data_IF_006284157728
#
_entry.id   IF_006284157728
#
_cell.length_a   1.000
_cell.length_b   1.000
_cell.length_c   1.000
_cell.angle_alpha   90.00
_cell.angle_beta   90.00
_cell.angle_gamma   90.00
#
_symmetry.space_group_name_H-M   'P 1'
#
loop_
_entity.id
_entity.type
_entity.pdbx_description
1 polymer ?
#
# COMPACT_ATOMS: atom_id res chain seq x y z
N UNK A 1 -15.17 13.91 -10.49
CA UNK A 1 -16.49 13.51 -10.44
C UNK A 1 -16.09 13.28 -8.81
N UNK A 2 -16.13 14.84 -7.87
CA UNK A 2 -15.60 14.75 -6.89
C UNK A 2 -17.19 14.63 -5.94
N UNK A 3 -17.10 12.92 -5.18
CA UNK A 3 -18.55 12.62 -4.24
C UNK A 3 -18.08 13.98 -3.33
N UNK A 4 -19.45 15.05 -3.49
CA UNK A 4 -19.73 15.69 -1.79
C UNK A 4 -19.68 14.20 -1.37
N UNK A 5 -18.92 14.64 -0.17
CA UNK A 5 -19.54 13.63 1.05
C UNK A 5 -20.52 14.52 1.57
N UNK A 6 -21.67 13.84 1.73
CA UNK A 6 -23.08 14.31 1.90
C UNK A 6 -22.55 13.59 3.36
N UNK A 7 -23.07 14.99 4.60
CA UNK A 7 -22.92 14.26 6.00
C UNK A 7 -24.21 12.75 6.09
N UNK A 8 -23.12 12.00 6.14
CA UNK A 8 -24.23 10.81 6.82
C UNK A 8 -24.33 10.89 8.12
N UNK A 9 -25.55 10.57 8.73
CA UNK A 9 -26.14 10.74 9.87
C UNK A 9 -24.49 9.54 10.73
N UNK A 10 -24.06 9.95 11.60
CA UNK A 10 -23.16 9.17 12.68
C UNK A 10 -24.23 7.85 12.92
N UNK A 11 -24.31 6.66 12.22
CA UNK A 11 -24.83 5.92 12.36
C UNK A 11 -24.08 5.12 13.88
N UNK A 12 -25.08 4.72 14.52
CA UNK A 12 -24.98 3.89 16.34
C UNK A 12 -24.42 2.11 15.40
N UNK A 13 -23.69 1.70 16.00
CA UNK A 13 -23.16 0.36 16.30
C UNK A 13 -24.14 -0.14 16.20
N UNK A 14 -24.69 -1.17 15.47
CA UNK A 14 -25.93 -2.27 15.85
C UNK A 14 -25.95 -3.08 14.75
N UNK A 15 -26.40 -4.57 15.28
CA UNK A 15 -26.24 -5.57 14.09
C UNK A 15 -26.99 -5.57 13.11
N UNK A 16 -28.69 -4.79 12.75
CA UNK A 16 -29.28 -3.90 11.82
C UNK A 16 -28.56 -3.45 11.36
N UNK A 17 -27.47 -2.38 11.86
CA UNK A 17 -26.84 -1.21 10.89
C UNK A 17 -26.26 -1.90 10.06
N UNK A 18 -25.06 -3.20 10.54
CA UNK A 18 -23.72 -3.70 10.00
C UNK A 18 -24.38 -4.27 8.95
N UNK A 19 -25.82 -5.09 8.86
CA UNK A 19 -26.35 -5.59 7.98
C UNK A 19 -26.74 -5.05 6.64
N UNK A 20 -27.35 -3.60 7.25
CA UNK A 20 -27.49 -2.87 6.10
C UNK A 20 -26.31 -2.38 5.43
N UNK A 21 -25.74 -1.87 6.02
CA UNK A 21 -24.40 -1.27 5.30
C UNK A 21 -23.43 -1.80 4.73
N UNK A 22 -23.50 -3.31 4.92
CA UNK A 22 -23.13 -5.02 4.35
C UNK A 22 -24.33 -4.76 3.04
N UNK A 23 -24.98 -4.82 2.77
CA UNK A 23 -25.71 -4.91 1.47
C UNK A 23 -25.91 -3.84 0.50
N UNK A 24 -25.69 -2.84 1.05
CA UNK A 24 -25.32 -1.74 0.31
C UNK A 24 -24.10 -1.59 -0.27
N UNK A 25 -23.22 -1.93 0.23
CA UNK A 25 -21.60 -2.10 -0.04
C UNK A 25 -21.58 -3.44 -1.10
N UNK A 26 -22.25 -4.32 -1.14
CA UNK A 26 -22.37 -5.68 -1.71
C UNK A 26 -23.28 -4.73 -3.11
N UNK A 27 -24.38 -4.17 -2.94
CA UNK A 27 -24.73 -3.57 -4.09
C UNK A 27 -23.44 -2.98 -4.83
N UNK A 28 -22.62 -2.05 -4.15
CA UNK A 28 -21.55 -1.56 -5.01
C UNK A 28 -20.60 -1.75 -5.47
N UNK A 29 -20.13 -3.22 -4.73
CA UNK A 29 -19.20 -3.80 -4.90
C UNK A 29 -19.65 -5.12 -6.76
N UNK A 30 -20.70 -5.13 -6.76
CA UNK A 30 -21.27 -5.45 -8.14
C UNK A 30 -21.37 -4.58 -9.61
N UNK A 31 -22.13 -3.03 -8.80
CA UNK A 31 -21.81 -2.17 -9.61
C UNK A 31 -20.63 -2.15 -10.27
N UNK A 32 -19.33 -2.01 -9.77
CA UNK A 32 -17.80 -1.79 -10.15
C UNK A 32 -17.25 -2.93 -10.83
N UNK A 33 -17.83 -3.79 -10.20
CA UNK A 33 -17.63 -5.63 -10.70
C UNK A 33 -18.46 -5.06 -12.56
N UNK A 34 -19.54 -4.67 -12.61
CA UNK A 34 -19.86 -5.06 -13.72
C UNK A 34 -19.19 -4.02 -14.43
N UNK A 35 -19.08 -2.41 -14.23
CA UNK A 35 -18.25 -1.50 -14.87
C UNK A 35 -16.82 -2.18 -14.94
N UNK A 36 -16.38 -3.01 -14.20
CA UNK A 36 -15.14 -3.48 -14.29
C UNK A 36 -15.09 -4.58 -15.84
N UNK A 37 -15.62 -5.40 -15.55
CA UNK A 37 -16.00 -6.14 -17.19
C UNK A 37 -16.17 -5.29 -18.18
N UNK A 38 -17.20 -4.47 -18.31
CA UNK A 38 -17.14 -3.91 -19.57
C UNK A 38 -15.96 -2.99 -19.81
N UNK A 39 -15.20 -2.34 -19.25
CA UNK A 39 -14.16 -1.51 -19.20
C UNK A 39 -12.80 -2.89 -19.92
N UNK A 40 -12.77 -3.65 -19.21
CA UNK A 40 -12.26 -4.92 -19.55
C UNK A 40 -12.63 -5.65 -21.17
N UNK A 41 -13.57 -5.40 -21.52
CA UNK A 41 -14.11 -5.93 -22.69
C UNK A 41 -13.95 -4.76 -23.86
N UNK A 42 -14.24 -3.54 -23.25
CA UNK A 42 -14.01 -2.42 -24.38
C UNK A 42 -12.22 -2.21 -24.75
N UNK A 43 -11.37 -2.30 -23.37
CA UNK A 43 -9.99 -2.97 -23.68
C UNK A 43 -9.74 -3.53 -24.42
N UNK A 44 -10.37 -5.09 -24.59
CA UNK A 44 -10.03 -6.10 -25.48
C UNK A 44 -10.00 -5.90 -26.87
N UNK A 45 -11.34 -5.02 -27.11
CA UNK A 45 -11.66 -5.08 -28.42
C UNK A 45 -10.91 -3.55 -29.02
N UNK A 46 -10.59 -2.69 -28.26
CA UNK A 46 -9.60 -1.26 -28.42
C UNK A 46 -8.56 -1.92 -29.07
N UNK A 47 -7.91 -2.77 -28.18
CA UNK A 47 -6.80 -3.69 -28.84
C UNK A 47 -6.88 -4.30 -29.97
N UNK A 48 -8.04 -4.87 -30.15
CA UNK A 48 -8.12 -6.09 -31.44
C UNK A 48 -8.35 -4.81 -32.76
N UNK A 49 -8.83 -4.25 -32.30
CA UNK A 49 -9.36 -2.45 -33.63
C UNK A 49 -7.46 -2.44 -34.15
N UNK A 50 -6.96 -2.06 -32.92
CA UNK A 50 -5.72 -1.64 -33.32
C UNK A 50 -4.81 -2.70 -33.75
N UNK A 51 -4.40 -3.53 -33.30
CA UNK A 51 -4.16 -4.94 -33.96
C UNK A 51 -4.58 -5.52 -35.73
N UNK A 52 -5.54 -5.58 -35.58
CA UNK A 52 -6.54 -5.74 -37.12
C UNK A 52 -5.96 -4.70 -37.67
N UNK A 53 -5.98 -3.69 -37.73
CA UNK A 53 -5.68 -2.63 -38.60
C UNK A 53 -4.34 -2.26 -39.13
N UNK A 54 -3.22 -2.75 -37.70
CA UNK A 54 -1.89 -2.62 -38.06
C UNK A 54 -1.47 -3.99 -39.29
N UNK A 55 -2.22 -5.28 -38.77
CA UNK A 55 -1.69 -6.17 -39.64
C UNK A 55 -2.04 -5.95 -41.04
N UNK A 56 -3.76 -5.29 -41.59
CA UNK A 56 -4.37 -4.93 -42.45
C UNK A 56 -3.17 -3.95 -43.46
N UNK A 57 -2.37 -3.01 -42.76
CA UNK A 57 -1.75 -2.41 -42.94
C UNK A 57 -0.36 -2.98 -43.63
N UNK A 58 0.14 -3.86 -42.93
CA UNK A 58 1.29 -4.48 -43.55
C UNK A 58 1.06 -5.52 -44.65
N UNK A 59 -0.56 -5.93 -44.69
CA UNK A 59 -1.04 -6.34 -46.07
C UNK A 59 -1.31 -6.06 -47.53
N UNK A 60 -1.11 -4.72 -47.05
CA UNK A 60 -1.42 -3.70 -48.23
C UNK A 60 -2.71 -3.03 -48.27
N UNK A 61 -2.86 -2.82 -47.01
CA UNK A 61 -4.60 -2.29 -46.59
C UNK A 61 -4.69 -0.75 -47.31
N UNK A 62 -5.13 -0.23 -47.39
CA UNK A 62 -5.75 1.52 -47.71
C UNK A 62 -5.00 2.44 -46.50
N UNK A 63 -3.73 3.13 -46.85
CA UNK A 63 -3.18 3.36 -45.28
C UNK A 63 -4.35 4.63 -44.83
N UNK A 64 -4.95 5.51 -45.64
CA UNK A 64 -6.05 6.43 -44.95
C UNK A 64 -6.68 6.27 -44.19
N UNK A 65 -6.75 4.39 -44.19
CA UNK A 65 -7.90 4.14 -43.01
C UNK A 65 -7.37 3.45 -42.63
N UNK A 66 -6.29 2.33 -42.62
CA UNK A 66 -5.78 1.53 -41.18
C UNK A 66 -4.77 2.37 -40.63
N UNK A 67 -4.13 3.80 -41.18
CA UNK A 67 -3.63 4.32 -39.79
C UNK A 67 -4.05 4.72 -38.61
N UNK A 68 -5.33 5.74 -38.83
CA UNK A 68 -6.16 6.45 -38.37
C UNK A 68 -6.96 5.39 -36.96
N UNK A 69 -7.42 4.25 -37.85
CA UNK A 69 -8.20 3.31 -36.86
C UNK A 69 -7.15 2.39 -35.84
N UNK A 70 -5.53 1.95 -36.06
CA UNK A 70 -4.46 2.06 -35.63
C UNK A 70 -4.48 3.02 -34.78
N UNK A 71 -4.28 3.85 -34.92
CA UNK A 71 -4.04 5.10 -33.78
C UNK A 71 -5.14 5.25 -32.90
N UNK A 72 -6.46 5.46 -33.20
CA UNK A 72 -7.63 5.79 -32.22
C UNK A 72 -7.38 3.96 -31.34
N UNK A 73 -7.39 2.78 -31.89
CA UNK A 73 -7.62 1.40 -31.17
C UNK A 73 -6.56 2.04 -30.39
N UNK A 74 -5.27 1.93 -30.41
CA UNK A 74 -4.12 1.95 -29.24
C UNK A 74 -4.32 3.11 -28.51
N UNK A 75 -4.72 4.22 -28.84
CA UNK A 75 -5.00 5.54 -27.90
C UNK A 75 -6.19 5.03 -26.91
N UNK A 76 -7.59 4.47 -27.16
CA UNK A 76 -8.60 4.53 -26.71
C UNK A 76 -7.93 3.34 -25.51
N UNK A 77 -7.03 2.20 -26.22
CA UNK A 77 -6.43 1.14 -25.36
C UNK A 77 -5.89 1.67 -24.04
N UNK A 78 -4.67 2.59 -24.11
CA UNK A 78 -4.39 3.11 -23.05
C UNK A 78 -4.91 4.10 -21.97
N UNK A 79 -6.07 4.51 -22.77
CA UNK A 79 -6.94 5.58 -22.03
C UNK A 79 -8.06 4.55 -20.90
N UNK A 80 -8.77 3.53 -22.08
CA UNK A 80 -9.05 2.39 -21.31
C UNK A 80 -8.49 1.32 -19.78
N UNK A 81 -6.66 1.09 -20.51
CA UNK A 81 -6.23 0.18 -19.11
C UNK A 81 -6.04 1.55 -17.63
N UNK A 82 -5.89 2.58 -18.18
CA UNK A 82 -5.71 3.59 -17.41
C UNK A 82 -7.36 3.68 -16.23
N UNK A 83 -8.28 3.50 -16.69
CA UNK A 83 -9.71 3.49 -16.36
C UNK A 83 -9.85 2.45 -15.74
N UNK A 84 -9.45 1.22 -16.32
CA UNK A 84 -9.49 0.05 -15.79
C UNK A 84 -8.86 0.04 -14.12
N UNK A 85 -7.87 0.34 -14.52
CA UNK A 85 -6.91 0.14 -12.85
C UNK A 85 -7.70 1.13 -11.96
N UNK A 86 -8.12 1.98 -12.03
CA UNK A 86 -9.19 3.23 -11.06
C UNK A 86 -10.75 2.19 -11.11
N UNK A 87 -11.40 1.27 -11.81
CA UNK A 87 -12.33 0.83 -11.52
C UNK A 87 -12.41 -0.67 -10.73
N UNK A 88 -10.93 -1.46 -10.58
CA UNK A 88 -10.48 -2.42 -10.18
C UNK A 88 -10.32 -1.78 -8.40
N UNK A 89 -9.74 -0.75 -8.28
CA UNK A 89 -9.38 -0.27 -7.01
C UNK A 89 -10.52 0.15 -6.56
N UNK A 90 -11.48 0.62 -7.03
CA UNK A 90 -12.97 1.23 -6.64
C UNK A 90 -13.88 0.07 -6.08
N UNK A 91 -13.97 -1.22 -7.16
CA UNK A 91 -14.12 -2.28 -6.83
C UNK A 91 -13.76 -3.40 -5.57
N UNK A 92 -12.52 -2.89 -5.34
CA UNK A 92 -11.76 -3.55 -4.41
C UNK A 92 -12.19 -2.70 -3.54
N UNK A 93 -11.94 -1.75 -2.76
CA UNK A 93 -12.41 -0.45 -1.81
C UNK A 93 -13.44 -1.34 -1.10
N UNK A 94 -14.99 -0.85 -2.34
CA UNK A 94 -16.09 -1.58 -1.97
C UNK A 94 -16.56 -3.01 -1.26
N UNK A 95 -15.84 -3.87 -2.19
CA UNK A 95 -15.83 -5.51 -1.85
C UNK A 95 -14.62 -5.07 -0.03
N UNK A 96 -13.94 -4.64 0.13
CA UNK A 96 -13.66 -4.56 1.68
C UNK A 96 -14.26 -3.84 2.57
N UNK A 97 -14.88 -3.32 1.71
CA UNK A 97 -16.04 -2.19 3.11
C UNK A 97 -17.30 -3.93 3.08
N UNK A 98 -17.94 -4.07 2.35
CA UNK A 98 -18.58 -5.82 2.84
C UNK A 98 -17.80 -6.39 3.92
N UNK A 99 -16.46 -7.27 3.87
CA UNK A 99 -15.61 -7.83 4.29
C UNK A 99 -15.56 -7.08 5.97
N UNK A 100 -15.55 -5.61 5.90
CA UNK A 100 -15.65 -5.21 7.60
C UNK A 100 -17.01 -5.56 7.85
N UNK A 101 -17.99 -5.06 7.04
CA UNK A 101 -18.94 -5.28 7.73
C UNK A 101 -19.96 -6.93 7.86
N UNK A 102 -19.03 -7.87 7.34
CA UNK A 102 -19.19 -8.74 7.59
C UNK A 102 -18.73 -9.32 8.92
N UNK A 103 -17.90 -8.88 9.16
CA UNK A 103 -17.32 -9.35 10.21
C UNK A 103 -17.28 -8.77 11.44
N UNK A 104 -17.87 -7.31 11.47
CA UNK A 104 -18.49 -6.92 12.36
C UNK A 104 -19.87 -7.14 12.96
N UNK A 105 -20.61 -8.06 11.81
CA UNK A 105 -21.59 -8.71 11.96
C UNK A 105 -21.42 -10.09 12.97
N UNK A 106 -20.25 -10.59 12.41
CA UNK A 106 -19.92 -12.22 12.78
C UNK A 106 -19.53 -11.88 14.41
N UNK A 107 -18.72 -11.00 14.78
CA UNK A 107 -18.31 -10.24 16.13
C UNK A 107 -19.25 -10.10 16.81
N UNK A 108 -20.25 -9.42 16.40
CA UNK A 108 -21.50 -9.11 17.20
C UNK A 108 -22.59 -10.30 17.24
N UNK A 109 -22.74 -11.08 16.43
CA UNK A 109 -23.50 -11.80 16.65
C UNK A 109 -22.54 -13.27 17.54
N UNK A 110 -21.44 -12.84 17.84
CA UNK A 110 -20.67 -14.77 18.22
C UNK A 110 -20.39 -15.53 16.95
N UNK A 111 -20.51 -15.50 15.79
CA UNK A 111 -20.09 -16.20 14.60
C UNK A 111 -18.36 -16.10 14.79
N UNK A 112 -17.46 -16.46 15.64
CA UNK A 112 -16.31 -16.72 15.31
C UNK A 112 -15.53 -17.63 14.16
N UNK A 113 -16.57 -18.68 13.93
CA UNK A 113 -15.92 -19.55 12.85
C UNK A 113 -16.00 -19.14 11.34
N UNK A 114 -16.50 -17.08 11.09
CA UNK A 114 -16.33 -16.98 10.29
C UNK A 114 -15.32 -15.76 10.13
N UNK A 115 -14.67 -15.31 11.21
CA UNK A 115 -13.33 -14.47 11.62
C UNK A 115 -12.24 -15.13 11.41
N UNK A 116 -11.33 -15.14 10.17
CA UNK A 116 -10.35 -16.19 10.10
C UNK A 116 -8.89 -15.66 10.86
N UNK A 117 -9.02 -14.46 11.31
CA UNK A 117 -7.78 -14.23 12.50
C UNK A 117 -7.88 -14.27 13.77
N UNK A 118 -7.33 -15.63 14.17
CA UNK A 118 -7.26 -15.99 15.24
C UNK A 118 -6.26 -15.41 16.37
N UNK A 119 -5.03 -14.67 15.77
CA UNK A 119 -4.38 -14.19 16.44
C UNK A 119 -3.42 -15.12 17.08
N UNK A 120 -3.22 -16.84 16.78
CA UNK A 120 -2.42 -17.71 16.56
C UNK A 120 -0.50 -17.37 16.56
N UNK A 121 -0.15 -17.45 17.50
CA UNK A 121 1.36 -17.15 17.27
C UNK A 121 1.86 -15.72 18.30
N UNK A 122 1.19 -14.87 18.44
CA UNK A 122 1.43 -13.68 18.99
C UNK A 122 1.70 -13.72 20.31
N UNK A 123 1.23 -14.74 21.26
CA UNK A 123 1.97 -14.81 22.38
C UNK A 123 2.89 -15.97 22.78
N UNK A 124 3.76 -15.60 23.86
CA UNK A 124 5.02 -16.98 23.81
C UNK A 124 4.33 -17.78 24.27
N UNK A 125 4.53 -19.17 24.51
CA UNK A 125 4.51 -20.47 24.38
C UNK A 125 3.89 -20.59 26.05
N UNK A 126 4.96 -19.91 26.92
CA UNK A 126 4.72 -19.99 28.51
C UNK A 126 4.22 -19.15 29.08
N UNK A 127 3.34 -18.35 28.59
CA UNK A 127 2.60 -16.79 28.94
C UNK A 127 1.90 -17.05 30.46
N UNK A 128 2.29 -16.35 31.33
CA UNK A 128 1.44 -17.05 32.64
C UNK A 128 -0.43 -17.21 32.35
N UNK A 129 -0.68 -16.79 31.91
CA UNK A 129 -2.37 -16.09 31.82
C UNK A 129 -3.00 -16.78 30.05
N UNK A 130 -1.89 -16.64 29.57
CA UNK A 130 -2.56 -16.40 27.93
C UNK A 130 -3.32 -17.74 27.59
N UNK A 131 -3.31 -18.98 28.21
CA UNK A 131 -4.02 -20.14 27.79
C UNK A 131 -5.13 -20.43 28.34
N UNK A 132 -4.67 -20.02 29.92
CA UNK A 132 -6.23 -19.88 30.70
C UNK A 132 -6.90 -19.14 30.60
N UNK A 133 -6.82 -17.66 29.67
CA UNK A 133 -8.11 -16.87 29.40
C UNK A 133 -7.83 -16.56 28.33
N UNK A 134 -7.78 -17.53 27.52
CA UNK A 134 -7.80 -18.30 26.11
C UNK A 134 -7.80 -16.35 25.03
N UNK A 135 -6.98 -16.14 25.46
CA UNK A 135 -6.31 -14.90 24.61
C UNK A 135 -6.77 -14.70 23.20
N UNK A 136 -5.85 -15.87 22.87
CA UNK A 136 -5.32 -16.24 21.40
C UNK A 136 -5.80 -17.37 21.12
N UNK A 137 -6.27 -17.78 19.73
CA UNK A 137 -6.53 -19.34 19.24
C UNK A 137 -8.21 -18.73 18.59
N UNK A 138 -8.77 -19.66 18.41
CA UNK A 138 -10.17 -19.80 18.12
C UNK A 138 -11.43 -19.62 19.14
N UNK A 139 -12.02 -18.94 19.08
CA UNK A 139 -13.19 -18.31 20.34
C UNK A 139 -12.78 -17.45 20.65
N UNK A 140 -11.16 -16.48 20.57
CA UNK A 140 -10.70 -16.43 21.88
C UNK A 140 -10.70 -14.59 21.86
N UNK A 141 -9.97 -14.01 23.48
CA UNK A 141 -10.87 -12.87 23.31
C UNK A 141 -9.80 -11.71 22.63
N UNK A 142 -8.70 -12.55 21.91
CA UNK A 142 -8.29 -11.69 20.75
C UNK A 142 -9.02 -11.28 19.15
N UNK A 143 -9.51 -13.11 19.01
CA UNK A 143 -10.93 -12.83 17.79
C UNK A 143 -11.98 -11.88 18.11
N UNK A 144 -12.19 -11.88 19.07
CA UNK A 144 -13.39 -11.02 19.53
C UNK A 144 -13.29 -9.51 19.56
N UNK A 145 -12.23 -8.99 20.03
CA UNK A 145 -11.57 -7.47 20.12
C UNK A 145 -11.14 -7.31 18.55
N UNK A 146 -10.42 -7.91 18.17
CA UNK A 146 -9.46 -7.29 16.97
C UNK A 146 -10.09 -7.07 15.80
N UNK A 147 -9.72 -5.66 15.41
CA UNK A 147 -10.12 -5.69 14.08
C UNK A 147 -9.07 -4.65 13.58
N UNK A 148 -7.87 -5.01 14.05
CA UNK A 148 -6.27 -4.47 13.56
C UNK A 148 -6.42 -5.46 12.25
N UNK A 149 -6.26 -5.16 11.33
CA UNK A 149 -5.64 -5.18 10.23
C UNK A 149 -3.93 -5.33 9.94
N UNK A 150 -3.27 -4.51 9.76
CA UNK A 150 -1.82 -4.14 10.36
C UNK A 150 -1.07 -5.48 10.94
N UNK A 151 -0.19 -5.84 10.75
CA UNK A 151 1.00 -6.79 11.27
C UNK A 151 1.34 -6.04 12.69
N UNK A 152 1.84 -4.80 12.86
CA UNK A 152 2.09 -3.57 14.16
C UNK A 152 0.73 -3.40 14.62
N UNK A 153 -0.32 -3.47 14.01
CA UNK A 153 -2.00 -3.18 15.05
C UNK A 153 -2.28 -4.34 15.87
N UNK A 154 -1.94 -5.61 14.78
CA UNK A 154 -2.26 -6.65 15.85
C UNK A 154 -0.85 -7.07 16.50
N UNK A 155 -0.07 -6.85 16.43
CA UNK A 155 1.24 -7.35 17.41
C UNK A 155 0.95 -6.40 18.33
N UNK A 156 0.44 -5.03 18.31
CA UNK A 156 0.01 -4.29 19.59
C UNK A 156 -0.95 -4.09 20.13
N UNK A 157 -2.17 -4.73 19.60
CA UNK A 157 -3.19 -5.35 20.36
C UNK A 157 -3.05 -6.61 21.33
N UNK A 158 -1.99 -7.50 20.82
CA UNK A 158 -1.65 -8.40 21.52
C UNK A 158 -0.61 -8.36 23.00
N UNK A 159 0.09 -7.51 22.71
CA UNK A 159 0.87 -6.49 23.63
C UNK A 159 0.11 -6.25 24.53
N UNK A 160 -0.94 -5.39 23.99
CA UNK A 160 -2.03 -4.86 25.79
C UNK A 160 -2.74 -5.76 26.44
N UNK A 161 -2.71 -7.32 25.38
CA UNK A 161 -3.40 -8.39 26.01
C UNK A 161 -2.95 -9.19 27.40
N UNK A 162 -1.26 -9.02 26.62
CA UNK A 162 -0.33 -10.11 27.13
C UNK A 162 0.21 -9.03 28.91
N UNK A 163 0.44 -7.69 28.73
CA UNK A 163 1.03 -6.78 29.66
C UNK A 163 -0.05 -6.27 30.24
N UNK A 164 -0.06 -6.15 31.91
CA UNK A 164 -1.19 -5.46 32.81
C UNK A 164 -0.65 -4.09 32.46
N UNK A 165 -1.66 -2.96 32.30
CA UNK A 165 -1.63 -1.48 32.77
C UNK A 165 -1.87 -0.86 33.93
N UNK A 166 -1.08 -0.04 34.34
CA UNK A 166 -1.81 0.81 35.34
C UNK A 166 -2.85 1.60 35.04
N UNK A 167 -3.73 2.10 36.23
CA UNK A 167 -5.31 2.04 36.24
C UNK A 167 -5.40 3.53 35.62
N UNK A 168 -4.46 4.53 35.58
CA UNK A 168 -4.31 5.57 34.93
C UNK A 168 -4.34 5.47 33.30
N UNK A 169 -3.36 4.65 32.44
CA UNK A 169 -3.54 4.04 31.47
C UNK A 169 -5.24 3.09 31.12
N UNK A 170 -5.30 2.75 31.93
CA UNK A 170 -6.65 1.93 31.34
C UNK A 170 -8.12 3.05 31.70
N UNK A 171 -7.83 3.89 32.30
CA UNK A 171 -8.94 4.64 31.90
C UNK A 171 -8.60 5.88 31.17
N UNK A 172 -7.60 6.29 31.00
CA UNK A 172 -7.09 6.86 29.31
C UNK A 172 -7.71 5.93 28.16
N UNK A 173 -7.31 5.13 27.93
CA UNK A 173 -7.52 4.37 27.05
C UNK A 173 -8.65 3.68 26.69
N UNK A 174 -10.07 3.68 27.78
CA UNK A 174 -10.95 3.86 27.87
C UNK A 174 -12.15 4.94 27.45
N UNK A 175 -11.66 6.55 27.77
CA UNK A 175 -12.12 7.09 27.17
C UNK A 175 -11.88 7.59 25.75
N UNK A 176 -10.64 7.35 25.50
CA UNK A 176 -10.62 7.17 23.97
C UNK A 176 -10.99 6.28 22.94
N UNK A 177 -11.29 5.07 23.57
CA UNK A 177 -12.34 4.00 22.65
C UNK A 177 -13.79 4.47 22.54
N UNK A 178 -14.30 4.74 24.00
CA UNK A 178 -15.28 6.25 23.58
C UNK A 178 -15.55 6.70 22.98
N UNK A 179 -14.66 7.85 22.55
CA UNK A 179 -14.30 8.96 21.99
C UNK A 179 -14.72 8.24 20.27
N UNK A 180 -13.39 7.11 19.69
CA UNK A 180 -14.06 6.80 18.58
C UNK A 180 -15.25 5.81 18.25
N UNK A 181 -15.59 5.41 19.60
CA UNK A 181 -16.90 3.98 19.45
C UNK A 181 -18.16 4.71 18.72
N UNK A 182 -18.10 5.62 18.80
CA UNK A 182 -19.50 7.36 18.69
C UNK A 182 -18.96 7.47 17.20
N UNK A 183 -18.23 7.16 16.06
CA UNK A 183 -18.42 7.28 14.56
C UNK A 183 -18.14 5.90 13.90
N UNK A 184 -18.99 5.35 13.54
CA UNK A 184 -18.79 4.24 13.00
C UNK A 184 -18.31 4.34 12.12
N UNK A 185 -18.76 5.52 11.15
CA UNK A 185 -18.10 5.63 9.97
C UNK A 185 -16.45 6.02 9.89
N UNK A 186 -16.26 6.46 10.78
CA UNK A 186 -14.58 6.35 10.65
C UNK A 186 -13.24 5.37 10.76
N UNK A 187 -14.59 4.25 11.69
CA UNK A 187 -13.85 3.20 12.43
C UNK A 187 -13.93 2.42 11.15
N UNK A 188 -15.30 2.21 10.61
CA UNK A 188 -14.76 1.45 9.13
C UNK A 188 -14.24 1.51 7.72
N UNK A 189 -14.54 2.87 7.74
CA UNK A 189 -13.40 3.23 6.93
C UNK A 189 -11.83 3.16 6.87
N UNK A 190 -11.64 3.13 8.32
CA UNK A 190 -9.98 2.75 8.56
C UNK A 190 -9.95 1.56 8.15
N UNK A 191 -10.60 0.33 9.04
CA UNK A 191 -10.67 -0.93 8.53
C UNK A 191 -10.52 -1.02 7.53
N UNK A 192 -11.70 -0.99 6.52
CA UNK A 192 -11.29 -1.04 5.26
C UNK A 192 -10.32 -0.47 4.30
N UNK A 193 -9.61 0.57 4.87
CA UNK A 193 -8.23 0.77 4.50
C UNK A 193 -7.62 0.02 5.07
N UNK A 194 -6.92 -0.32 6.02
CA UNK A 194 -5.98 -1.29 6.55
C UNK A 194 -6.09 -2.38 5.73
N UNK A 195 -7.27 -2.91 5.73
CA UNK A 195 -7.33 -4.12 5.02
C UNK A 195 -6.77 -4.24 3.43
N UNK A 196 -6.94 -3.14 2.71
CA UNK A 196 -5.94 -3.32 1.62
C UNK A 196 -4.17 -3.14 2.03
N UNK A 197 -4.22 -2.64 2.87
CA UNK A 197 -2.72 -2.78 3.60
C UNK A 197 -2.07 -4.12 3.72
N UNK A 198 -2.88 -5.31 4.39
CA UNK A 198 -3.07 -6.32 4.39
C UNK A 198 -2.25 -7.57 3.46
N UNK A 199 -3.20 -6.50 2.35
CA UNK A 199 -2.78 -7.30 0.64
C UNK A 199 -3.97 -8.47 0.77
N UNK A 200 -4.88 -8.06 1.54
CA UNK A 200 -6.00 -9.04 1.15
C UNK A 200 -6.59 -8.94 0.36
N UNK A 201 -6.80 -10.01 -1.00
CA UNK A 201 -7.51 -10.01 -1.97
C UNK A 201 -9.09 -10.53 -1.35
N UNK A 202 -9.95 -9.60 -1.71
CA UNK A 202 -11.68 -9.87 -1.58
C UNK A 202 -11.73 -11.41 -1.73
N UNK A 203 -12.68 -12.26 -1.61
CA UNK A 203 -12.68 -13.90 -2.00
C UNK A 203 -11.71 -14.64 -1.64
N UNK A 204 -10.27 -14.47 -1.13
CA UNK A 204 -9.44 -15.39 -1.11
C UNK A 204 -8.91 -15.32 0.78
N UNK A 205 -9.31 -17.00 0.38
CA UNK A 205 -8.97 -17.78 2.33
C UNK A 205 -7.69 -17.40 2.64
N UNK A 206 -6.72 -17.07 1.78
CA UNK A 206 -5.31 -17.01 1.84
C UNK A 206 -5.13 -15.43 2.67
N UNK A 207 -4.68 -15.70 3.69
CA UNK A 207 -4.39 -14.72 4.80
C UNK A 207 -2.77 -14.27 4.09
N UNK A 208 -2.81 -13.58 3.30
CA UNK A 208 -0.99 -13.04 3.20
C UNK A 208 -0.58 -11.96 4.74
N UNK A 209 0.28 -12.53 5.17
CA UNK A 209 0.49 -11.76 6.41
C UNK A 209 1.34 -10.65 6.00
N UNK A 210 0.26 -9.42 6.72
CA UNK A 210 0.69 -8.19 6.43
C UNK A 210 1.66 -7.90 5.99
N UNK A 211 2.64 -6.77 4.87
CA UNK A 211 4.27 -6.75 4.60
C UNK A 211 4.61 -6.32 6.04
N UNK A 212 5.43 -6.43 6.14
CA UNK A 212 6.44 -6.12 7.77
C UNK A 212 6.62 -4.67 7.12
N UNK A 213 6.36 -3.69 7.92
CA UNK A 213 7.17 -2.39 7.76
C UNK A 213 8.59 -1.59 8.29
N UNK A 214 8.84 -2.80 8.89
CA UNK A 214 10.25 -2.74 9.45
C UNK A 214 11.55 -3.12 8.86
N UNK A 215 11.22 -3.61 7.42
CA UNK A 215 12.09 -3.97 5.98
C UNK A 215 12.45 -2.52 5.50
N UNK A 216 11.41 -1.29 5.29
CA UNK A 216 11.26 -0.43 4.94
C UNK A 216 11.96 0.47 6.02
N UNK A 217 11.30 0.37 7.03
CA UNK A 217 12.26 1.45 8.47
C UNK A 217 13.54 1.16 7.99
N UNK A 218 14.06 0.05 8.59
CA UNK A 218 15.61 -0.34 8.35
C UNK A 218 16.19 0.53 6.99
N UNK A 219 15.64 0.10 5.74
CA UNK A 219 16.51 0.97 4.63
C UNK A 219 15.93 2.13 4.62
N UNK A 220 14.73 2.80 4.74
CA UNK A 220 15.10 4.87 5.57
C UNK A 220 15.88 4.72 6.52
N UNK A 221 16.20 4.13 7.63
CA UNK A 221 17.03 4.45 8.42
C UNK A 221 18.93 4.27 8.51
N UNK A 222 18.90 3.56 7.45
CA UNK A 222 20.32 2.72 6.71
C UNK A 222 21.23 3.77 6.23
N UNK A 223 22.11 4.43 6.14
CA UNK A 223 22.75 5.56 5.42
C UNK A 223 23.05 4.84 4.08
N UNK A 224 22.75 5.87 3.24
CA UNK A 224 22.66 5.61 1.56
C UNK A 224 24.27 5.67 1.11
N UNK A 225 24.44 4.08 1.01
CA UNK A 225 26.06 4.07 0.68
C UNK A 225 25.78 4.62 -0.36
N UNK A 226 25.23 4.23 -1.78
CA UNK A 226 25.74 3.92 -2.81
C UNK A 226 25.54 5.41 -3.45
N UNK A 227 24.86 6.51 -2.28
CA UNK A 227 25.39 7.59 -3.13
C UNK A 227 26.19 8.64 -2.62
N UNK A 228 27.35 8.28 -1.97
CA UNK A 228 28.55 8.27 -1.66
C UNK A 228 29.49 7.75 -2.32
N UNK A 229 29.45 6.74 -3.38
CA UNK A 229 30.05 5.90 -4.50
C UNK A 229 29.91 7.01 -5.66
N UNK A 230 30.74 7.96 -5.97
CA UNK A 230 30.61 9.02 -7.07
C UNK A 230 31.30 8.08 -8.42
N UNK A 231 32.05 7.62 -8.08
CA UNK A 231 32.43 6.81 -9.14
C UNK A 231 30.94 5.80 -10.07
N UNK A 232 30.71 4.56 -9.08
CA UNK A 232 29.04 4.46 -9.67
C UNK A 232 28.26 4.93 -9.63
N UNK A 233 27.90 5.88 -9.14
CA UNK A 233 26.60 7.57 -9.39
C UNK A 233 27.12 8.10 -10.92
N UNK A 234 28.32 8.20 -11.43
CA UNK A 234 28.70 8.79 -12.70
C UNK A 234 28.47 7.58 -13.54
N UNK A 235 28.84 6.36 -13.34
CA UNK A 235 28.77 5.36 -14.05
C UNK A 235 27.87 4.82 -14.79
N UNK A 236 26.59 5.21 -13.90
CA UNK A 236 25.31 4.65 -13.84
C UNK A 236 24.77 5.74 -14.57
N UNK A 237 24.84 6.79 -14.88
CA UNK A 237 24.66 7.99 -15.56
C UNK A 237 24.97 7.78 -16.95
N UNK A 238 26.22 7.71 -16.91
CA UNK A 238 27.00 8.00 -18.79
C UNK A 238 26.89 7.17 -19.11
N UNK A 239 26.86 5.39 -19.05
CA UNK A 239 27.32 4.12 -19.48
C UNK A 239 26.01 3.87 -20.41
N UNK A 240 24.86 3.77 -19.67
CA UNK A 240 23.90 3.77 -20.41
C UNK A 240 23.54 4.63 -21.71
N UNK A 241 23.59 5.95 -22.27
CA UNK A 241 23.86 6.99 -23.15
C UNK A 241 24.59 6.38 -23.96
N UNK A 242 25.58 6.30 -23.42
CA UNK A 242 27.06 5.84 -24.20
C UNK A 242 26.76 4.62 -25.23
N UNK A 243 26.00 4.00 -24.84
CA UNK A 243 26.02 2.17 -24.97
C UNK A 243 25.00 2.26 -25.94
N UNK A 244 24.18 3.35 -25.92
CA UNK A 244 22.85 3.43 -26.49
C UNK A 244 23.36 4.22 -28.16
N UNK A 245 24.56 5.05 -27.51
CA UNK A 245 24.78 5.38 -29.33
C UNK A 245 25.79 5.04 -29.77
N UNK A 246 26.48 3.91 -29.05
CA UNK A 246 27.50 3.28 -29.88
C UNK A 246 26.81 1.94 -30.30
N UNK A 247 25.32 1.91 -30.05
CA UNK A 247 24.31 0.94 -30.60
C UNK A 247 23.78 1.22 -31.86
N UNK A 248 23.78 2.29 -31.58
CA UNK A 248 23.31 3.40 -32.85
C UNK A 248 23.70 3.64 -34.32
N UNK A 249 25.31 3.87 -33.88
CA UNK A 249 26.58 4.45 -34.24
C UNK A 249 26.87 2.88 -35.33
N UNK A 250 26.77 1.75 -34.55
CA UNK A 250 26.84 0.63 -35.31
C UNK A 250 26.08 0.38 -36.16
N UNK A 251 24.86 0.41 -36.21
CA UNK A 251 23.94 0.25 -37.19
C UNK A 251 23.66 1.41 -38.29
N UNK A 252 23.93 2.33 -37.98
CA UNK A 252 24.03 3.79 -38.81
C UNK A 252 25.25 3.70 -39.94
N UNK A 253 26.47 3.47 -39.01
CA UNK A 253 28.02 3.66 -39.88
C UNK A 253 28.69 2.70 -39.87
N UNK A 254 28.24 1.14 -39.13
CA UNK A 254 29.24 0.21 -39.66
C UNK A 254 30.52 0.38 -38.74
N UNK A 255 30.48 0.88 -37.69
CA UNK A 255 31.65 1.29 -36.62
C UNK A 255 31.93 -0.11 -35.93
N UNK A 256 33.36 -0.21 -35.61
CA UNK A 256 33.88 -1.40 -35.01
C UNK A 256 32.91 -1.75 -34.01
N UNK A 257 32.42 -3.17 -34.31
CA UNK A 257 31.62 -4.24 -33.25
C UNK A 257 31.58 -3.99 -32.12
N UNK A 258 32.55 -4.52 -31.28
CA UNK A 258 32.85 -4.58 -30.44
C UNK A 258 32.41 -3.56 -29.01
N UNK A 259 32.33 -2.69 -29.19
CA UNK A 259 31.91 -1.76 -28.75
C UNK A 259 30.47 -1.18 -27.76
N UNK A 260 29.92 -1.81 -28.35
CA UNK A 260 28.61 -1.95 -27.47
C UNK A 260 28.16 -3.02 -26.55
N UNK A 261 28.96 -4.43 -26.80
CA UNK A 261 29.38 -5.40 -25.86
C UNK A 261 29.94 -5.07 -24.49
N UNK A 262 31.10 -4.03 -24.91
CA UNK A 262 31.76 -3.77 -23.72
C UNK A 262 31.30 -2.72 -22.71
N UNK A 263 30.59 -1.78 -23.34
CA UNK A 263 29.47 -1.05 -22.84
C UNK A 263 28.62 -1.94 -21.75
N UNK A 264 27.99 -3.04 -22.80
CA UNK A 264 27.04 -4.12 -21.92
C UNK A 264 27.87 -4.93 -20.90
N UNK A 265 28.96 -5.22 -20.94
CA UNK A 265 29.73 -5.91 -20.07
C UNK A 265 30.02 -5.57 -18.78
N UNK A 266 30.32 -3.81 -18.88
CA UNK A 266 30.76 -2.39 -17.94
C UNK A 266 29.61 -2.67 -17.36
N UNK A 267 28.09 -2.05 -17.96
CA UNK A 267 27.28 -2.20 -17.05
C UNK A 267 27.07 -3.63 -16.58
N UNK A 268 27.07 -4.60 -16.69
CA UNK A 268 26.78 -5.98 -15.80
C UNK A 268 27.66 -6.13 -14.66
N UNK A 269 28.85 -5.50 -14.68
CA UNK A 269 29.91 -5.67 -14.03
C UNK A 269 29.37 -4.98 -12.75
N UNK A 270 29.18 -2.91 -13.04
CA UNK A 270 28.75 -2.73 -12.68
C UNK A 270 27.09 -2.79 -12.19
N UNK A 271 26.34 -3.75 -12.25
CA UNK A 271 25.14 -3.98 -11.85
C UNK A 271 25.44 -5.17 -10.84
N UNK A 272 26.31 -6.44 -11.45
CA UNK A 272 26.56 -7.39 -10.39
C UNK A 272 27.42 -6.76 -8.68
N UNK A 273 28.31 -5.66 -8.77
CA UNK A 273 29.10 -4.88 -7.92
C UNK A 273 27.92 -4.83 -6.86
N UNK A 274 26.77 -3.71 -7.49
CA UNK A 274 26.05 -3.00 -6.76
C UNK A 274 24.55 -4.00 -6.34
N UNK A 275 24.60 -5.08 -6.99
CA UNK A 275 23.77 -6.21 -6.97
C UNK A 275 23.04 -6.26 -5.23
N UNK A 276 23.83 -6.26 -4.77
CA UNK A 276 23.51 -6.77 -2.76
C UNK A 276 22.78 -5.35 -2.47
N UNK A 277 23.41 -4.22 -2.69
CA UNK A 277 22.87 -3.41 -1.87
C UNK A 277 21.40 -2.52 -2.43
N UNK A 278 21.53 -3.08 -3.93
CA UNK A 278 20.83 -2.60 -4.87
C UNK A 278 19.33 -3.39 -4.77
N UNK A 279 19.69 -4.87 -4.42
CA UNK A 279 18.53 -5.85 -4.34
C UNK A 279 18.29 -5.63 -2.90
N UNK A 280 18.60 -4.66 -2.08
CA UNK A 280 18.14 -5.22 -0.56
C UNK A 280 16.97 -3.61 -0.83
N UNK A 281 17.89 -2.46 -1.50
CA UNK A 281 16.86 -1.44 -1.60
C UNK A 281 15.57 -1.93 -2.34
N UNK A 282 15.79 -2.23 -3.55
CA UNK A 282 14.63 -2.88 -4.39
C UNK A 282 13.57 -3.43 -3.75
N UNK A 283 14.24 -4.21 -2.97
CA UNK A 283 13.57 -5.22 -2.23
C UNK A 283 12.77 -4.99 -1.04
N UNK A 284 12.85 -3.74 -0.69
CA UNK A 284 12.16 -3.28 0.70
C UNK A 284 11.53 -2.09 -0.03
N UNK A 285 11.80 -1.92 -1.01
CA UNK A 285 10.85 -0.77 -2.27
C UNK A 285 9.64 -2.05 -2.53
N UNK A 286 10.28 -2.71 -3.36
CA UNK A 286 9.19 -3.42 -4.24
C UNK A 286 8.02 -4.39 -3.21
N UNK A 287 9.12 -4.72 -1.83
CA UNK A 287 7.63 -5.20 -1.05
C UNK A 287 7.20 -4.40 -0.62
N UNK A 288 7.26 -3.37 -0.52
CA UNK A 288 6.46 -2.11 0.47
C UNK A 288 5.71 -1.06 -0.78
N UNK A 289 6.22 -1.37 -1.84
CA UNK A 289 5.43 0.14 -2.82
C UNK A 289 3.70 0.22 -2.58
N UNK A 290 3.36 -0.70 -2.83
CA UNK A 290 2.06 -1.39 -2.78
C UNK A 290 1.34 -0.77 -1.34
N UNK A 291 1.91 -1.12 -0.34
CA UNK A 291 1.69 -1.10 0.98
C UNK A 291 1.71 0.13 1.28
N UNK A 292 3.11 1.34 1.09
CA UNK A 292 3.02 2.47 1.85
C UNK A 292 2.08 3.61 0.87
N UNK A 293 1.68 3.16 -0.21
CA UNK A 293 0.13 4.22 -0.79
C UNK A 293 -0.44 4.06 0.34
N UNK A 294 -0.98 2.88 0.38
CA UNK A 294 -2.24 2.43 1.36
C UNK A 294 -1.90 2.69 2.63
N UNK A 295 -1.10 2.79 3.33
CA UNK A 295 -0.37 3.17 4.64
C UNK A 295 -0.71 5.09 4.85
N UNK A 296 -0.54 5.60 3.76
CA UNK A 296 -0.83 7.15 3.16
C UNK A 296 -2.18 7.64 3.29
N UNK A 297 -3.21 6.71 3.40
CA UNK A 297 -4.30 6.92 3.40
C UNK A 297 -4.95 6.58 4.99
N UNK A 298 -3.92 5.57 5.59
CA UNK A 298 -4.87 5.46 7.03
C UNK A 298 -4.20 7.04 7.60
N UNK A 299 -2.81 6.98 7.97
CA UNK A 299 -2.03 8.17 8.31
C UNK A 299 -2.69 9.25 8.15
N UNK A 300 -3.56 9.98 6.74
CA UNK A 300 -4.50 11.11 6.26
C UNK A 300 -5.51 10.69 7.30
N UNK A 301 -6.24 9.63 7.28
CA UNK A 301 -7.57 9.91 8.19
C UNK A 301 -7.03 10.32 9.84
N UNK A 302 -5.92 9.97 10.24
CA UNK A 302 -5.27 9.93 11.52
C UNK A 302 -5.07 11.43 11.79
N UNK A 303 -4.48 11.54 11.12
CA UNK A 303 -4.28 13.76 10.28
C UNK A 303 -5.31 14.94 10.36
N UNK A 304 -6.40 14.29 9.71
CA UNK A 304 -7.67 14.63 9.62
C UNK A 304 -9.03 14.58 10.65
N UNK A 305 -8.22 13.97 11.89
CA UNK A 305 -9.57 13.05 13.17
C UNK A 305 -9.48 14.60 13.25
N UNK A 306 -10.81 14.17 13.60
CA UNK A 306 -11.44 15.84 14.29
C UNK A 306 -12.08 15.05 16.22
N UNK A 307 -10.85 15.48 17.08
CA UNK A 307 -11.01 15.19 18.18
C UNK A 307 -10.80 15.58 19.17
N UNK A 308 -11.36 15.85 20.36
CA UNK A 308 -10.96 16.87 21.63
C UNK A 308 -9.95 15.79 22.77
N UNK A 309 -10.33 14.35 22.17
CA UNK A 309 -9.53 13.64 23.23
C UNK A 309 -8.22 13.39 22.96
N UNK A 310 -7.64 13.54 24.71
CA UNK A 310 -5.77 13.76 24.71
C UNK A 310 -4.96 13.26 23.79
N UNK A 311 -5.39 11.78 24.49
CA UNK A 311 -4.36 10.66 23.73
C UNK A 311 -4.64 10.74 22.46
N UNK A 312 -5.69 10.93 21.48
CA UNK A 312 -5.51 10.99 20.30
C UNK A 312 -5.34 12.38 19.60
N UNK A 313 -5.27 13.39 20.10
CA UNK A 313 -4.67 14.67 19.79
C UNK A 313 -3.26 14.32 20.11
N UNK A 314 -2.95 14.07 20.98
CA UNK A 314 -1.20 13.85 21.38
C UNK A 314 -0.48 12.64 19.82
N UNK A 315 -1.09 11.85 19.77
CA UNK A 315 -1.16 10.71 18.64
C UNK A 315 -0.65 11.54 17.26
N UNK A 316 -1.72 12.44 16.90
CA UNK A 316 -2.11 13.34 16.04
C UNK A 316 -0.85 14.14 15.68
N UNK A 317 -0.68 15.20 16.80
CA UNK A 317 0.25 15.75 16.93
C UNK A 317 1.67 15.47 16.65
N UNK A 318 2.33 13.99 16.90
CA UNK A 318 2.93 13.34 16.71
C UNK A 318 3.53 13.32 15.47
N UNK A 319 2.24 12.57 14.42
CA UNK A 319 2.38 12.35 13.00
C UNK A 319 2.78 13.75 12.48
N UNK A 320 2.15 14.75 12.79
CA UNK A 320 2.48 16.54 12.15
C UNK A 320 3.75 16.82 12.50
N UNK A 321 4.32 16.23 13.79
CA UNK A 321 5.73 17.14 14.12
C UNK A 321 6.31 16.01 13.55
N UNK A 322 6.68 14.72 13.31
CA UNK A 322 7.62 14.42 12.51
C UNK A 322 7.24 14.47 10.94
N UNK A 323 6.16 15.31 10.26
CA UNK A 323 5.83 15.74 8.87
C UNK A 323 6.72 17.04 8.48
N UNK A 324 6.39 18.08 9.53
CA UNK A 324 6.83 19.16 9.47
C UNK A 324 8.16 19.55 10.17
N UNK A 325 9.00 18.61 9.90
CA UNK A 325 10.34 18.93 10.18
C UNK A 325 10.97 19.13 8.35
N UNK A 326 11.20 20.26 7.77
CA UNK A 326 11.53 20.37 5.98
C UNK A 326 13.00 19.07 6.40
N UNK A 327 12.98 18.58 5.59
CA UNK A 327 14.26 17.58 4.96
C UNK A 327 14.69 19.04 4.51
N UNK A 328 15.73 19.17 4.61
CA UNK A 328 16.64 20.37 4.49
C UNK A 328 16.43 20.74 2.93
N UNK A 329 15.98 21.22 1.84
CA UNK A 329 16.17 21.60 0.92
C UNK A 329 17.80 21.37 0.48
N UNK A 330 17.98 20.94 -0.64
CA UNK A 330 19.41 20.87 -1.14
C UNK A 330 19.90 22.03 -1.76
N UNK A 331 19.45 22.97 -1.30
CA UNK A 331 20.45 24.33 -1.69
C UNK A 331 21.37 24.46 -0.43
N UNK A 332 21.98 23.99 0.37
CA UNK A 332 22.62 24.23 1.45
C UNK A 332 23.62 23.14 1.79
N UNK A 333 24.39 22.71 0.55
CA UNK A 333 25.62 22.06 0.55
C UNK A 333 25.89 21.00 0.99
N UNK A 334 27.14 20.08 0.83
CA UNK A 334 26.91 18.65 1.45
C UNK A 334 26.87 18.08 2.95
N UNK A 335 27.19 18.96 3.59
CA UNK A 335 27.50 19.01 5.35
C UNK A 335 26.34 19.15 6.49
N UNK A 336 25.35 19.60 5.69
CA UNK A 336 24.26 20.20 6.47
C UNK A 336 23.66 18.70 7.18
N UNK A 337 23.37 17.75 6.51
CA UNK A 337 22.56 16.52 7.00
C UNK A 337 23.97 15.74 8.04
N UNK A 338 24.68 16.01 8.07
CA UNK A 338 25.62 15.31 8.33
C UNK A 338 25.97 15.42 10.20
N UNK A 339 25.45 17.24 9.90
CA UNK A 339 26.25 17.62 11.65
C UNK A 339 24.56 17.32 12.35
N UNK A 340 23.76 16.72 11.80
CA UNK A 340 22.50 17.25 12.41
C UNK A 340 21.66 15.48 13.29
N UNK A 341 22.59 14.28 12.22
CA UNK A 341 22.23 12.91 12.66
C UNK A 341 23.68 12.81 14.10
N UNK A 342 24.92 13.83 13.90
CA UNK A 342 25.95 13.81 14.97
C UNK A 342 25.65 14.06 16.20
N UNK A 343 24.87 15.36 16.19
CA UNK A 343 24.22 16.19 17.81
C UNK A 343 23.63 15.71 18.20
N UNK A 344 22.54 14.06 17.81
CA UNK A 344 21.66 13.69 18.30
C UNK A 344 22.17 12.81 18.86
N UNK A 345 23.62 11.94 18.74
CA UNK A 345 24.42 10.43 19.13
C UNK A 345 25.30 10.98 20.87
N UNK A 346 25.36 12.74 20.25
CA UNK A 346 25.90 13.22 22.27
C UNK A 346 25.18 13.20 23.20
N UNK A 347 23.23 12.90 23.28
CA UNK A 347 22.63 13.43 23.84
C UNK A 347 21.62 12.26 24.99
N UNK A 348 21.96 11.10 24.65
CA UNK A 348 21.92 10.26 25.33
C UNK A 348 22.86 9.17 26.22
#
# INVERSE_FOLDING_TARGET
MTIEAGVVPRATASRPAYAERARTWEAEAERQAARSRLVSNLRGLSFAVATVSFIALLAGGPAGVCVPLAVVGLSAFIALVVLHARVLDAQDLAERWVDVNRAALARSSHDFASIPDTGEGLAPPDHPYAADLDLFGRASLFQRLSVARTRVGRERLAELLLEPASTESVRERQRTVRALAADLDLRQRFEAHALGVAGAKPGTTRVRSAPNPELLFKWAESEPSLVHDAVSVWCSRILPPFTLASLVGYFAFGTTGIAPLVGLAAQAILLVRTARETSLAFSAVSASEGAFLRYGTLLEIIETLDTTDPLLVGLRDRLRTCLLYPLPSPRNGPNSLFLFFVEKKKAK
#
